data_IF_043569723750
#
_entry.id   IF_043569723750
#
_cell.length_a   1.000
_cell.length_b   1.000
_cell.length_c   1.000
_cell.angle_alpha   90.00
_cell.angle_beta   90.00
_cell.angle_gamma   90.00
#
_symmetry.space_group_name_H-M   'P 1'
#
loop_
_entity.id
_entity.type
_entity.pdbx_description
1 polymer ?
#
# COMPACT_ATOMS: atom_id res chain seq x y z
N UNK A 1 -54.88 19.04 -56.50
CA UNK A 1 -53.92 20.06 -56.37
C UNK A 1 -53.29 19.50 -54.69
N UNK A 2 -52.12 19.62 -54.85
CA UNK A 2 -51.33 19.04 -53.56
C UNK A 2 -51.44 18.88 -51.83
N UNK A 3 -51.18 17.79 -51.24
CA UNK A 3 -50.03 17.90 -50.38
C UNK A 3 -50.43 16.49 -49.69
N UNK A 4 -48.92 15.77 -50.28
CA UNK A 4 -48.50 14.48 -49.37
C UNK A 4 -47.96 14.88 -48.44
N UNK A 5 -48.41 14.55 -46.91
CA UNK A 5 -47.19 14.65 -45.70
C UNK A 5 -46.65 13.07 -45.97
N UNK A 6 -45.62 13.56 -45.85
CA UNK A 6 -44.53 12.55 -45.67
C UNK A 6 -43.87 12.29 -43.74
N UNK A 7 -44.45 11.89 -42.94
CA UNK A 7 -44.11 11.36 -41.79
C UNK A 7 -43.03 10.70 -41.54
N UNK A 8 -42.23 11.00 -40.83
CA UNK A 8 -40.42 10.65 -40.60
C UNK A 8 -40.50 10.42 -39.04
N UNK A 9 -40.49 8.99 -38.82
CA UNK A 9 -40.54 8.67 -37.40
C UNK A 9 -39.01 8.13 -37.13
N UNK A 10 -38.35 9.08 -36.55
CA UNK A 10 -37.07 8.87 -35.87
C UNK A 10 -37.15 7.93 -34.37
N UNK A 11 -37.01 6.94 -34.35
CA UNK A 11 -36.82 6.26 -33.15
C UNK A 11 -35.15 6.29 -32.80
N UNK A 12 -35.16 7.12 -31.95
CA UNK A 12 -33.78 7.41 -31.31
C UNK A 12 -33.79 6.23 -29.75
N UNK A 13 -33.36 4.89 -30.40
CA UNK A 13 -32.93 4.10 -28.83
C UNK A 13 -31.85 4.66 -28.27
N UNK A 14 -32.06 5.53 -26.91
CA UNK A 14 -30.97 5.71 -26.17
C UNK A 14 -31.09 4.54 -25.37
N UNK A 15 -29.90 3.64 -25.93
CA UNK A 15 -28.84 2.75 -25.40
C UNK A 15 -28.88 3.56 -23.71
N UNK A 16 -29.37 3.18 -23.12
CA UNK A 16 -29.14 3.67 -21.49
C UNK A 16 -28.21 2.51 -21.07
N UNK A 17 -26.93 2.55 -21.42
CA UNK A 17 -25.74 1.88 -20.86
C UNK A 17 -25.60 1.95 -19.02
N UNK A 18 -26.51 1.86 -18.65
CA UNK A 18 -26.09 1.37 -17.31
C UNK A 18 -24.51 0.83 -17.04
N UNK A 19 -23.54 1.88 -16.87
CA UNK A 19 -22.34 1.55 -16.56
C UNK A 19 -22.65 1.57 -15.47
N UNK A 20 -22.71 0.27 -14.68
CA UNK A 20 -22.14 -0.41 -13.34
C UNK A 20 -20.73 0.69 -13.01
N UNK A 21 -20.80 1.97 -11.99
CA UNK A 21 -19.61 2.26 -11.64
C UNK A 21 -19.15 1.34 -10.70
N UNK A 22 -18.12 0.03 -11.14
CA UNK A 22 -17.76 -0.63 -10.23
C UNK A 22 -16.81 -0.07 -9.76
N UNK A 23 -16.91 0.28 -8.14
CA UNK A 23 -16.10 0.85 -7.21
C UNK A 23 -14.34 -0.41 -7.05
N UNK A 24 -13.62 0.28 -8.16
CA UNK A 24 -12.36 -0.44 -8.40
C UNK A 24 -12.09 -0.54 -6.76
N UNK A 25 -12.08 -1.23 -6.12
CA UNK A 25 -11.99 -1.53 -4.55
C UNK A 25 -10.80 -3.06 -4.24
N UNK A 26 -9.87 -3.04 -3.77
CA UNK A 26 -9.68 -4.70 -3.27
C UNK A 26 -10.36 -5.64 -2.25
N UNK A 27 -10.45 -6.66 -2.80
CA UNK A 27 -10.89 -7.05 -1.41
C UNK A 27 -10.25 -8.20 -0.41
N UNK A 28 -10.60 -8.86 0.69
CA UNK A 28 -9.82 -9.54 1.46
C UNK A 28 -9.83 -11.01 1.21
N UNK A 29 -9.18 -11.80 0.86
CA UNK A 29 -9.38 -13.24 0.71
C UNK A 29 -9.84 -14.15 1.96
N UNK A 30 -10.70 -14.63 2.01
CA UNK A 30 -10.60 -16.05 3.08
C UNK A 30 -9.57 -16.54 3.31
N UNK A 31 -8.65 -17.24 4.01
CA UNK A 31 -8.14 -18.50 4.00
C UNK A 31 -8.68 -18.82 3.21
N UNK A 32 -9.30 -19.17 2.79
CA UNK A 32 -10.14 -20.95 2.25
C UNK A 32 -9.53 -20.27 0.51
N UNK A 33 -10.22 -19.27 0.36
CA UNK A 33 -9.98 -18.64 -0.90
C UNK A 33 -8.57 -18.35 -1.19
N UNK A 34 -7.85 -17.97 -0.38
CA UNK A 34 -5.75 -18.09 -0.22
C UNK A 34 -5.45 -18.72 -0.49
N UNK A 35 -6.04 -20.16 -0.19
CA UNK A 35 -5.27 -22.07 -0.39
C UNK A 35 -5.71 -22.28 -1.72
N UNK A 36 -7.00 -21.81 -2.27
CA UNK A 36 -7.13 -21.92 -3.36
C UNK A 36 -6.34 -21.76 -4.37
N UNK A 37 -5.63 -20.52 -4.21
CA UNK A 37 -4.89 -19.07 -5.15
C UNK A 37 -3.30 -19.76 -4.86
N UNK A 38 -3.26 -19.50 -4.16
CA UNK A 38 -1.64 -19.83 -2.99
C UNK A 38 -1.06 -21.32 -2.41
N UNK A 39 -1.21 -22.16 -3.12
CA UNK A 39 -1.59 -23.72 -2.96
C UNK A 39 0.70 -23.90 -2.62
N UNK A 40 0.63 -24.77 -1.93
CA UNK A 40 2.50 -25.03 -1.73
C UNK A 40 3.35 -25.10 -2.97
N UNK A 41 2.39 -25.17 -4.17
CA UNK A 41 3.61 -25.30 -5.16
C UNK A 41 3.10 -23.98 -5.74
N UNK A 42 2.65 -23.40 -5.71
CA UNK A 42 2.57 -21.90 -6.27
C UNK A 42 3.48 -21.25 -5.14
N UNK A 43 3.27 -21.43 -3.73
CA UNK A 43 4.12 -20.81 -2.63
C UNK A 43 5.60 -21.14 -3.58
N UNK A 44 6.11 -22.24 -3.37
CA UNK A 44 7.07 -23.00 -3.59
C UNK A 44 7.77 -22.17 -4.68
N UNK A 45 6.99 -21.75 -5.98
CA UNK A 45 7.17 -21.44 -7.44
C UNK A 45 8.02 -20.24 -6.81
N UNK A 46 7.47 -19.45 -6.11
CA UNK A 46 7.27 -17.83 -6.05
C UNK A 46 8.42 -17.49 -4.66
N UNK A 47 8.76 -18.32 -3.98
CA UNK A 47 9.96 -18.61 -2.71
C UNK A 47 8.44 -17.70 -2.05
N UNK A 48 7.39 -17.57 -1.73
CA UNK A 48 6.33 -17.62 -0.07
C UNK A 48 6.68 -18.41 0.39
N UNK A 49 7.86 -18.24 1.44
CA UNK A 49 8.21 -18.97 2.50
C UNK A 49 8.13 -18.27 3.86
N UNK A 50 7.39 -17.32 3.85
CA UNK A 50 6.82 -16.83 5.52
C UNK A 50 4.91 -16.87 5.68
N UNK A 51 4.72 -17.32 6.73
CA UNK A 51 3.56 -17.27 6.69
C UNK A 51 2.50 -16.19 6.01
N UNK A 52 1.81 -16.42 5.13
CA UNK A 52 0.23 -15.48 4.38
C UNK A 52 -0.57 -14.73 5.58
N UNK A 53 -0.21 -13.62 5.73
CA UNK A 53 -0.66 -12.67 6.58
C UNK A 53 -2.13 -12.29 6.67
N UNK A 54 -2.40 -11.63 4.99
CA UNK A 54 -3.17 -11.23 4.30
C UNK A 54 -3.11 -11.26 2.60
N UNK A 55 -3.85 -11.72 2.19
CA UNK A 55 -4.60 -11.85 0.90
C UNK A 55 -5.14 -10.65 0.49
N UNK A 56 -4.72 -9.84 -0.38
CA UNK A 56 -5.88 -8.61 -1.29
C UNK A 56 -5.84 -8.94 -2.76
N UNK A 57 -7.13 -9.14 -2.86
CA UNK A 57 -7.85 -9.31 -5.09
C UNK A 57 -8.33 -8.08 -5.21
N UNK A 58 -7.74 -7.84 -6.47
CA UNK A 58 -8.05 -6.48 -6.88
C UNK A 58 -8.57 -6.46 -8.41
N UNK A 59 -9.46 -6.05 -8.93
CA UNK A 59 -9.69 -5.85 -10.64
C UNK A 59 -9.73 -4.58 -10.95
N UNK A 60 -8.68 -4.49 -11.93
CA UNK A 60 -8.75 -3.25 -12.79
C UNK A 60 -8.89 -2.76 -14.40
N UNK A 61 -8.89 -2.29 -14.50
CA UNK A 61 -8.62 -2.24 -16.13
C UNK A 61 -7.63 -2.97 -17.06
N UNK A 62 -6.31 -2.93 -15.99
CA UNK A 62 -5.29 -3.83 -16.45
C UNK A 62 -5.61 -5.40 -16.69
N UNK A 63 -6.44 -5.86 -15.68
CA UNK A 63 -6.72 -7.21 -15.46
C UNK A 63 -6.91 -7.59 -13.90
N UNK A 64 -6.36 -8.63 -13.25
CA UNK A 64 -7.17 -9.07 -11.75
C UNK A 64 -5.75 -9.15 -11.07
N UNK A 65 -5.20 -8.70 -10.35
CA UNK A 65 -4.20 -9.04 -9.38
C UNK A 65 -4.34 -9.44 -8.11
N UNK A 66 -2.96 -9.54 -7.19
CA UNK A 66 -3.47 -10.29 -5.84
C UNK A 66 -1.79 -9.50 -5.21
N UNK A 67 -2.30 -8.83 -4.30
CA UNK A 67 -1.04 -8.79 -2.93
C UNK A 67 -0.93 -9.61 -1.89
N UNK A 68 -0.06 -10.19 -1.82
CA UNK A 68 0.09 -10.95 -0.81
C UNK A 68 1.19 -11.00 0.51
N UNK A 69 0.56 -10.40 1.26
CA UNK A 69 1.42 -10.12 2.78
C UNK A 69 1.74 -11.27 3.54
N UNK A 70 3.10 -11.46 3.74
CA UNK A 70 3.62 -12.25 4.51
C UNK A 70 5.16 -12.08 5.34
N UNK A 71 4.92 -12.67 6.81
CA UNK A 71 5.94 -11.78 7.89
C UNK A 71 6.14 -13.27 8.37
N UNK A 72 7.71 -13.47 8.83
CA UNK A 72 8.31 -13.90 9.08
C UNK A 72 8.18 -14.87 10.84
N UNK A 73 8.31 -16.18 11.30
CA UNK A 73 7.92 -16.37 12.75
C UNK A 73 9.15 -16.18 13.47
N UNK A 74 9.88 -15.52 13.58
CA UNK A 74 11.06 -15.62 14.58
C UNK A 74 11.01 -16.01 15.95
N UNK A 75 10.23 -15.52 17.02
CA UNK A 75 10.61 -15.19 18.40
C UNK A 75 8.91 -15.29 18.70
N UNK A 76 8.60 -16.14 19.71
CA UNK A 76 7.93 -15.76 21.18
C UNK A 76 8.80 -15.19 22.15
N UNK A 77 8.62 -13.89 22.17
CA UNK A 77 8.63 -12.98 23.29
C UNK A 77 8.72 -13.90 24.50
N UNK A 78 8.94 -12.93 25.92
CA UNK A 78 8.12 -13.73 27.23
C UNK A 78 7.13 -13.36 27.64
N UNK A 79 6.18 -12.75 26.91
CA UNK A 79 4.98 -11.94 27.10
C UNK A 79 4.46 -12.85 25.73
N UNK A 80 4.53 -13.72 24.79
CA UNK A 80 4.19 -15.35 24.15
C UNK A 80 3.79 -14.51 22.53
N UNK A 81 4.09 -13.18 22.02
CA UNK A 81 3.55 -12.28 21.47
C UNK A 81 4.94 -12.37 20.45
N UNK A 82 4.01 -12.96 18.67
CA UNK A 82 5.36 -13.51 18.24
C UNK A 82 6.34 -12.03 17.12
N UNK A 83 7.42 -12.28 17.30
CA UNK A 83 7.68 -11.31 16.76
C UNK A 83 8.62 -11.64 15.16
N UNK A 84 8.33 -10.88 14.09
CA UNK A 84 8.78 -10.39 13.26
C UNK A 84 10.11 -10.06 12.32
N UNK A 85 11.05 -10.61 12.34
CA UNK A 85 12.29 -10.09 12.21
C UNK A 85 12.19 -9.50 10.48
N UNK A 86 11.92 -10.40 9.09
CA UNK A 86 11.37 -10.06 7.73
C UNK A 86 10.13 -9.62 7.07
N UNK A 87 9.64 -9.20 6.37
CA UNK A 87 8.26 -9.12 5.68
C UNK A 87 8.95 -9.33 4.26
N UNK A 88 7.53 -9.95 3.52
CA UNK A 88 7.44 -9.89 1.89
C UNK A 88 6.15 -9.23 1.86
N UNK A 89 6.32 -8.54 0.35
CA UNK A 89 4.79 -8.51 0.05
C UNK A 89 5.37 -8.53 -1.42
N UNK A 90 4.01 -9.66 -2.41
CA UNK A 90 4.07 -9.92 -3.32
C UNK A 90 3.09 -9.69 -4.20
N UNK A 91 3.13 -8.65 -5.56
CA UNK A 91 2.13 -8.27 -6.61
C UNK A 91 2.09 -9.61 -7.41
N UNK A 92 1.29 -10.00 -8.03
CA UNK A 92 0.74 -10.91 -8.66
C UNK A 92 -0.38 -10.70 -10.27
N UNK A 93 -0.08 -10.71 -10.89
CA UNK A 93 -1.07 -10.33 -12.22
C UNK A 93 -1.48 -11.80 -12.61
N UNK A 94 -3.25 -12.22 -12.65
CA UNK A 94 -3.63 -13.33 -12.96
C UNK A 94 -3.75 -13.10 -14.46
N UNK A 95 -3.16 -14.45 -15.37
CA UNK A 95 -3.03 -14.53 -16.67
C UNK A 95 -3.51 -15.78 -17.03
N UNK A 96 -4.20 -15.99 -18.33
CA UNK A 96 -4.46 -17.32 -18.42
C UNK A 96 -3.73 -18.69 -17.99
N UNK A 97 -2.26 -17.87 -18.32
CA UNK A 97 -1.17 -19.58 -17.83
C UNK A 97 -1.00 -19.32 -15.92
N UNK A 98 -1.51 -18.58 -15.65
CA UNK A 98 -1.38 -18.81 -14.25
C UNK A 98 -0.92 -17.34 -13.42
N UNK A 99 -0.20 -17.20 -12.60
CA UNK A 99 0.12 -16.26 -11.42
C UNK A 99 1.52 -15.44 -12.35
N UNK A 100 1.40 -14.17 -12.74
CA UNK A 100 2.18 -13.44 -13.01
C UNK A 100 3.45 -12.08 -11.89
N UNK A 101 4.63 -13.13 -11.47
CA UNK A 101 4.88 -11.84 -10.26
C UNK A 101 5.78 -10.20 -10.54
N UNK A 102 4.72 -9.04 -10.75
CA UNK A 102 5.15 -8.21 -11.09
C UNK A 102 6.01 -7.13 -10.52
N UNK A 103 5.85 -7.29 -8.99
CA UNK A 103 7.47 -6.96 -8.40
C UNK A 103 6.52 -7.50 -6.75
N UNK A 104 8.17 -7.10 -6.02
CA UNK A 104 8.06 -7.54 -4.88
C UNK A 104 8.55 -6.73 -3.28
N UNK A 105 8.09 -6.30 -2.32
CA UNK A 105 8.95 -5.75 -1.26
C UNK A 105 9.53 -6.79 -0.46
N UNK A 106 10.83 -6.84 0.16
CA UNK A 106 11.45 -6.92 1.04
C UNK A 106 12.22 -6.73 1.80
N UNK A 107 11.98 -6.57 2.98
CA UNK A 107 12.29 -5.73 4.45
C UNK A 107 12.56 -6.72 5.34
N UNK A 108 13.93 -6.35 6.13
CA UNK A 108 14.36 -6.82 7.71
C UNK A 108 14.11 -5.80 8.85
N UNK A 109 14.00 -6.55 10.12
CA UNK A 109 14.71 -5.53 10.90
C UNK A 109 16.13 -4.82 10.95
N UNK A 110 16.92 -3.59 11.48
CA UNK A 110 17.86 -3.12 11.29
C UNK A 110 18.43 -2.90 12.46
N UNK A 111 19.52 -3.12 13.07
CA UNK A 111 20.48 -2.51 14.07
C UNK A 111 21.02 -0.89 13.34
N UNK A 112 20.73 -0.24 14.39
CA UNK A 112 21.06 1.01 14.01
C UNK A 112 22.56 1.44 14.58
N UNK A 113 23.61 1.88 13.48
CA UNK A 113 25.27 1.69 13.26
C UNK A 113 25.40 2.82 14.84
N UNK A 114 25.85 2.13 15.50
CA UNK A 114 27.00 3.39 16.54
C UNK A 114 25.69 3.52 17.76
N UNK A 115 24.75 3.03 17.97
CA UNK A 115 23.38 2.77 18.90
C UNK A 115 23.11 1.48 19.23
N UNK A 116 22.64 1.19 20.61
CA UNK A 116 22.05 -0.14 21.44
C UNK A 116 20.83 -0.04 21.08
N UNK A 117 20.01 0.84 20.19
CA UNK A 117 18.91 0.55 19.72
C UNK A 117 18.51 0.01 18.38
N UNK A 118 17.92 -1.25 18.84
CA UNK A 118 17.26 -2.49 18.17
C UNK A 118 16.14 -2.41 17.63
N UNK A 119 16.02 -2.49 16.70
CA UNK A 119 14.53 -3.29 15.89
C UNK A 119 14.47 -4.46 16.49
N UNK A 120 13.07 -4.49 17.34
CA UNK A 120 12.51 -5.74 17.78
C UNK A 120 11.52 -6.72 16.76
N UNK A 121 10.93 -5.66 15.82
CA UNK A 121 10.24 -6.37 15.46
C UNK A 121 9.56 -5.33 14.04
N UNK A 122 9.03 -6.36 12.77
CA UNK A 122 8.60 -5.53 11.77
C UNK A 122 7.47 -6.27 11.07
N UNK A 123 6.64 -5.58 10.86
CA UNK A 123 5.46 -5.95 10.35
C UNK A 123 4.35 -4.97 9.15
N UNK A 124 3.13 -5.34 8.66
CA UNK A 124 2.45 -4.64 7.64
C UNK A 124 1.31 -3.77 8.07
N UNK A 125 0.87 -2.56 8.40
CA UNK A 125 0.19 -1.52 9.02
C UNK A 125 -1.12 -1.92 8.24
N UNK A 126 -1.87 -3.25 8.36
CA UNK A 126 -3.03 -3.29 6.91
C UNK A 126 -4.03 -2.28 7.34
N UNK A 127 -4.16 -1.47 8.51
CA UNK A 127 -5.00 -0.74 9.01
C UNK A 127 -4.83 0.77 7.79
N UNK A 128 -3.53 1.27 7.43
CA UNK A 128 -3.27 2.04 6.63
C UNK A 128 -3.00 1.96 5.19
N UNK A 129 -2.72 0.73 4.94
CA UNK A 129 -2.68 0.09 3.87
C UNK A 129 -3.82 0.09 3.21
N UNK A 130 -3.44 0.62 1.69
CA UNK A 130 -5.26 0.71 0.51
C UNK A 130 -4.65 0.55 -0.58
N UNK A 131 -5.72 -0.39 -1.46
CA UNK A 131 -5.88 -0.59 -2.81
C UNK A 131 -6.79 -0.32 -3.41
N UNK A 132 -7.14 1.04 -4.30
CA UNK A 132 -7.95 1.92 -4.88
C UNK A 132 -7.42 2.48 -5.89
N UNK A 133 -8.58 2.89 -6.76
CA UNK A 133 -8.52 3.94 -7.97
C UNK A 133 -7.80 5.38 -7.82
N UNK A 134 -7.08 6.28 -6.65
CA UNK A 134 -7.47 7.29 -6.21
C UNK A 134 -7.05 8.42 -7.39
N UNK A 135 -6.61 7.99 -8.32
CA UNK A 135 -6.62 9.31 -9.23
C UNK A 135 -7.87 9.52 -10.27
N UNK A 136 -8.88 8.53 -10.21
CA UNK A 136 -9.96 7.60 -10.95
C UNK A 136 -9.75 7.36 -12.40
N UNK A 137 -8.19 6.76 -12.80
CA UNK A 137 -7.54 6.21 -14.00
C UNK A 137 -8.11 5.07 -14.73
N UNK A 138 -8.51 4.28 -13.80
CA UNK A 138 -8.94 3.01 -13.92
C UNK A 138 -8.28 1.91 -13.21
N UNK A 139 -6.98 2.17 -12.80
CA UNK A 139 -5.88 1.22 -12.41
C UNK A 139 -5.51 1.72 -10.85
N UNK A 140 -5.83 0.38 -10.39
CA UNK A 140 -5.59 0.24 -8.85
C UNK A 140 -4.20 0.90 -8.13
N UNK A 141 -4.05 2.03 -7.37
CA UNK A 141 -2.94 2.47 -6.56
C UNK A 141 -2.32 2.03 -5.48
N UNK A 142 -1.64 0.75 -5.36
CA UNK A 142 -1.34 0.20 -4.38
C UNK A 142 -0.84 1.19 -3.46
N UNK A 143 -0.79 1.64 -1.86
CA UNK A 143 -0.57 2.28 -1.14
C UNK A 143 -0.23 1.23 0.10
N UNK A 144 0.86 0.84 0.08
CA UNK A 144 1.00 -0.43 1.64
C UNK A 144 2.27 0.28 2.42
N UNK A 145 1.53 0.15 3.86
CA UNK A 145 2.54 0.69 4.71
C UNK A 145 2.84 -0.41 5.53
N UNK A 146 4.26 -0.19 6.20
CA UNK A 146 4.84 -1.17 6.92
C UNK A 146 5.55 -0.10 8.05
N UNK A 147 6.04 -1.06 8.89
CA UNK A 147 7.07 -0.46 10.49
C UNK A 147 7.02 -1.86 11.34
N UNK A 148 7.88 -0.97 11.95
CA UNK A 148 8.88 -1.51 13.32
C UNK A 148 8.46 -0.90 14.60
N UNK A 149 8.80 -2.02 15.69
CA UNK A 149 9.01 -1.73 17.12
C UNK A 149 10.09 -1.51 17.57
N UNK A 150 10.91 -0.62 18.64
CA UNK A 150 11.74 -0.77 19.05
C UNK A 150 11.67 -1.29 20.71
N UNK A 151 12.25 -0.57 21.48
CA UNK A 151 12.45 -0.70 22.96
C UNK A 151 10.99 0.30 23.19
N UNK A 152 10.77 1.40 22.79
CA UNK A 152 9.64 2.08 23.38
C UNK A 152 8.70 1.60 22.21
N UNK A 153 8.24 0.42 21.96
CA UNK A 153 7.28 -0.04 21.09
C UNK A 153 7.53 0.75 19.85
N UNK A 154 6.28 1.30 18.86
CA UNK A 154 6.88 1.75 17.59
C UNK A 154 7.09 3.10 17.88
N UNK A 155 7.44 3.80 19.13
CA UNK A 155 7.85 5.27 19.10
C UNK A 155 8.72 5.43 19.39
N UNK A 156 9.85 4.63 18.29
CA UNK A 156 11.23 4.55 18.47
C UNK A 156 11.50 3.68 16.94
N UNK A 157 10.27 3.14 16.32
CA UNK A 157 9.83 2.58 14.94
C UNK A 157 10.57 3.68 13.88
N UNK A 158 10.83 3.05 13.04
CA UNK A 158 10.81 3.28 11.04
C UNK A 158 9.42 3.07 10.73
N UNK A 159 8.56 3.73 9.63
CA UNK A 159 7.82 3.52 9.11
C UNK A 159 7.84 3.45 7.07
N UNK A 160 7.27 3.28 6.83
CA UNK A 160 7.81 3.17 5.31
C UNK A 160 6.61 3.30 4.51
N UNK A 161 6.17 4.06 3.51
CA UNK A 161 4.92 4.09 3.01
C UNK A 161 5.32 4.22 1.87
N UNK A 162 4.88 2.98 0.72
CA UNK A 162 5.74 2.53 -0.17
C UNK A 162 3.76 2.76 -1.17
N UNK A 163 4.43 3.87 -2.46
CA UNK A 163 3.27 3.74 -3.39
C UNK A 163 3.61 2.87 -4.63
N UNK A 164 2.87 2.26 -5.05
CA UNK A 164 3.08 2.21 -6.82
C UNK A 164 1.97 2.33 -7.87
N UNK A 165 2.34 3.42 -8.35
CA UNK A 165 1.87 3.97 -9.55
C UNK A 165 2.26 3.41 -10.97
N UNK A 166 1.26 3.19 -12.01
CA UNK A 166 1.74 2.59 -13.27
C UNK A 166 3.01 2.39 -13.21
N UNK A 167 3.04 1.24 -12.60
CA UNK A 167 4.41 0.20 -12.51
C UNK A 167 5.85 0.82 -11.99
N UNK A 168 5.54 1.90 -11.48
CA UNK A 168 7.18 2.65 -10.81
C UNK A 168 6.36 2.88 -9.28
N UNK A 169 7.61 2.58 -8.81
CA UNK A 169 7.44 2.56 -6.98
C UNK A 169 8.06 3.98 -6.53
N UNK A 170 7.44 4.50 -5.65
CA UNK A 170 7.58 5.94 -4.40
C UNK A 170 7.46 5.49 -3.48
N UNK A 171 8.33 6.15 -2.04
CA UNK A 171 8.45 6.37 -1.10
C UNK A 171 8.73 7.30 -0.07
N UNK A 172 7.73 7.03 0.53
CA UNK A 172 7.87 7.86 2.22
C UNK A 172 8.46 7.17 3.54
N UNK A 173 9.67 7.61 3.75
CA UNK A 173 10.20 6.88 4.89
C UNK A 173 10.62 7.90 6.00
N UNK A 174 9.99 7.38 7.47
CA UNK A 174 10.23 8.11 8.64
C UNK A 174 10.78 7.08 9.74
N UNK A 175 11.35 7.97 10.39
CA UNK A 175 11.97 7.62 11.76
C UNK A 175 11.10 7.96 12.90
N UNK A 176 10.23 7.53 13.49
CA UNK A 176 9.94 7.74 14.74
C UNK A 176 10.60 8.48 15.85
N UNK A 177 10.49 8.61 16.76
CA UNK A 177 11.38 9.17 17.56
C UNK A 177 10.48 9.55 18.97
N UNK A 178 10.69 9.38 20.36
CA UNK A 178 9.97 9.82 21.75
C UNK A 178 10.64 11.33 21.84
N UNK A 179 12.22 11.76 21.50
CA UNK A 179 12.83 13.32 21.26
C UNK A 179 12.57 13.76 20.10
N UNK A 180 12.57 14.92 19.85
CA UNK A 180 12.21 15.72 18.53
C UNK A 180 13.39 15.03 17.60
N UNK A 181 14.84 15.54 18.04
CA UNK A 181 16.19 14.82 16.97
C UNK A 181 16.08 13.87 16.21
N UNK A 182 15.46 12.78 16.61
CA UNK A 182 15.11 11.80 16.28
C UNK A 182 14.74 11.71 14.78
N UNK A 183 13.41 12.14 14.98
CA UNK A 183 12.11 12.05 14.26
C UNK A 183 12.47 12.96 12.85
N UNK A 184 12.76 12.12 11.80
CA UNK A 184 13.48 12.72 10.34
C UNK A 184 12.57 11.75 9.17
N UNK A 185 11.97 12.54 8.29
CA UNK A 185 11.25 12.24 7.37
C UNK A 185 11.79 12.17 5.92
N UNK A 186 11.81 11.41 4.89
CA UNK A 186 12.41 11.29 3.62
C UNK A 186 11.72 10.89 2.38
N UNK A 187 11.36 11.92 1.96
CA UNK A 187 10.46 11.45 0.62
C UNK A 187 11.27 11.57 -0.96
N UNK A 188 10.75 10.81 -1.78
CA UNK A 188 11.32 10.54 -2.69
C UNK A 188 11.33 11.80 -3.57
N UNK A 189 12.25 12.13 -4.71
CA UNK A 189 12.12 13.25 -5.27
C UNK A 189 10.85 13.43 -6.21
N UNK A 190 10.75 11.72 -6.79
CA UNK A 190 9.89 11.51 -8.03
C UNK A 190 8.33 11.54 -6.95
N UNK A 191 8.66 10.99 -5.89
CA UNK A 191 6.80 11.42 -5.08
C UNK A 191 5.85 12.50 -5.51
N UNK A 192 6.54 13.77 -5.34
CA UNK A 192 5.85 14.87 -6.39
C UNK A 192 6.06 15.09 -7.54
N UNK A 193 5.78 14.11 -8.41
CA UNK A 193 5.36 13.91 -9.57
C UNK A 193 4.19 12.94 -10.08
N UNK A 194 3.70 12.97 -8.42
CA UNK A 194 1.98 12.09 -8.92
C UNK A 194 1.14 12.90 -9.10
N UNK A 195 0.06 12.15 -9.33
CA UNK A 195 -1.19 12.95 -8.95
C UNK A 195 -1.69 13.53 -7.97
N UNK A 196 -1.94 15.34 -7.82
CA UNK A 196 -2.04 15.49 -6.35
C UNK A 196 -3.05 14.89 -5.74
N UNK A 197 -4.36 13.90 -6.23
CA UNK A 197 -4.60 13.27 -5.50
C UNK A 197 -4.52 12.13 -4.40
N UNK A 198 -3.20 11.92 -5.22
CA UNK A 198 -2.20 10.22 -4.67
C UNK A 198 -1.31 11.16 -3.64
N UNK A 199 -0.87 12.03 -3.77
CA UNK A 199 -0.08 12.97 -2.73
C UNK A 199 -0.96 13.57 -1.54
N UNK A 200 -2.30 14.05 -2.14
CA UNK A 200 -3.23 14.32 -0.88
C UNK A 200 -3.82 12.60 0.17
N UNK A 201 -4.28 12.07 -0.59
CA UNK A 201 -4.18 10.82 -0.21
C UNK A 201 -3.01 9.86 1.06
N UNK A 202 -1.78 10.19 0.32
CA UNK A 202 -0.49 9.66 1.28
C UNK A 202 -0.79 10.69 2.27
N UNK A 203 -0.71 11.76 2.40
CA UNK A 203 -0.86 13.01 3.27
C UNK A 203 -1.81 12.69 4.54
N UNK A 204 -3.36 12.21 3.85
CA UNK A 204 -4.11 11.92 5.01
C UNK A 204 -3.73 10.76 5.34
N UNK A 205 -3.20 9.71 4.93
CA UNK A 205 -2.79 8.27 5.77
C UNK A 205 -2.07 8.97 6.83
N UNK A 206 -0.86 9.55 6.57
CA UNK A 206 0.23 10.43 7.57
C UNK A 206 -0.42 11.10 8.68
N UNK A 207 -1.29 11.85 8.16
CA UNK A 207 -2.46 12.54 9.15
C UNK A 207 -3.21 11.35 10.28
N UNK A 208 -3.65 11.01 9.95
CA UNK A 208 -4.88 9.44 10.10
C UNK A 208 -3.78 8.92 11.19
N UNK A 209 -2.50 8.45 10.73
CA UNK A 209 -1.44 7.54 11.81
C UNK A 209 -1.25 8.66 13.01
N UNK A 210 -0.85 9.94 12.91
CA UNK A 210 -0.48 10.86 13.94
C UNK A 210 -1.80 10.68 14.75
N UNK A 211 -2.71 10.66 14.06
CA UNK A 211 -4.16 11.16 14.96
C UNK A 211 -4.64 9.52 15.85
N UNK A 212 -4.10 8.91 15.10
CA UNK A 212 -4.59 7.83 16.04
C UNK A 212 -2.79 7.11 17.00
N UNK A 213 -2.08 7.71 16.99
CA UNK A 213 -1.03 7.61 18.13
C UNK A 213 0.10 6.93 17.50
N UNK A 214 0.21 6.29 16.42
CA UNK A 214 1.42 5.29 15.52
C UNK A 214 1.99 5.95 14.73
N UNK A 215 1.91 7.25 14.57
CA UNK A 215 3.33 8.01 13.87
C UNK A 215 3.22 9.69 14.95
N UNK A 216 4.68 10.11 14.82
CA UNK A 216 5.02 11.23 15.11
C UNK A 216 6.12 11.76 13.78
N UNK A 217 5.50 12.88 13.62
CA UNK A 217 6.04 13.12 12.10
C UNK A 217 6.71 14.51 12.87
N UNK A 218 7.69 15.14 11.76
CA UNK A 218 8.19 16.77 12.14
C UNK A 218 7.05 17.77 12.25
N UNK A 219 7.31 19.05 13.47
CA UNK A 219 6.54 19.66 13.23
C UNK A 219 6.43 20.62 11.90
N UNK A 220 5.42 20.95 11.30
CA UNK A 220 5.08 21.88 9.95
C UNK A 220 5.30 20.36 8.94
N UNK A 221 5.43 19.26 9.07
CA UNK A 221 5.79 17.84 8.04
C UNK A 221 4.83 18.60 6.84
N UNK A 222 3.67 19.21 6.74
CA UNK A 222 2.85 19.87 5.53
C UNK A 222 3.19 20.92 4.95
N UNK A 223 3.51 21.91 5.91
CA UNK A 223 4.61 22.57 4.95
C UNK A 223 5.57 22.40 4.29
N UNK A 224 6.57 21.76 4.65
CA UNK A 224 7.52 21.09 3.83
C UNK A 224 7.47 20.09 2.87
N UNK A 225 6.54 18.81 2.60
CA UNK A 225 5.43 18.40 1.98
C UNK A 225 4.98 19.02 0.91
N UNK A 226 4.69 20.56 0.65
CA UNK A 226 3.84 21.46 0.19
C UNK A 226 4.74 21.92 -0.78
N UNK A 227 6.17 22.45 0.31
CA UNK A 227 6.98 23.14 -0.81
C UNK A 227 8.43 21.96 -1.49
N UNK A 228 7.44 20.63 -1.71
CA UNK A 228 8.39 20.07 -2.31
C UNK A 228 10.16 19.28 -1.54
N UNK A 229 10.33 19.71 -0.16
CA UNK A 229 11.18 19.14 0.55
C UNK A 229 11.07 17.70 0.35
N UNK A 230 12.66 17.10 0.31
CA UNK A 230 12.86 15.37 -0.07
C UNK A 230 13.19 14.98 1.78
N UNK A 231 13.54 16.21 2.36
CA UNK A 231 13.81 15.92 3.59
C UNK A 231 13.46 17.03 4.25
N UNK A 232 12.85 16.46 5.73
CA UNK A 232 13.12 17.12 7.24
C UNK A 232 12.60 16.81 8.48
N UNK A 233 13.21 16.98 9.39
CA UNK A 233 12.96 16.62 10.59
C UNK A 233 12.97 18.12 11.39
N UNK A 234 12.87 18.18 13.07
CA UNK A 234 12.69 18.84 13.95
C UNK A 234 13.20 20.11 13.63
N UNK A 235 14.38 20.14 13.04
CA UNK A 235 15.80 21.42 13.07
C UNK A 235 15.56 22.23 11.19
#
# INVERSE_FOLDING_TARGET
>A
MNRKTLTLLFFFSTAVSFGQNRVLSSEILSHQETRKVFTDLVNKQFDINYPIRRVYRYLDRSGQFFIVLTESNDLKNGRKDTLHHHIKAHNFHMEKNGLLKKWEIVDAITKQPGTDEMENSIWFWTKYTDFKDIDNDGLIDPVIIYGTSGMNHIDDGRIKILIYYKGKKFAVRHQNGTLDFERNTRVDKAFYTLPVKIQEHVKLIMKKMIDEGNAIFPYGWQKAMKAHKIFFDEN
#
